data_IF_991884399705
#
_entry.id   IF_991884399705
#
_cell.length_a   1.000
_cell.length_b   1.000
_cell.length_c   1.000
_cell.angle_alpha   90.00
_cell.angle_beta   90.00
_cell.angle_gamma   90.00
#
_symmetry.space_group_name_H-M   'P 1'
#
loop_
_entity.id
_entity.type
_entity.pdbx_description
1 polymer ?
#
# COMPACT_ATOMS: atom_id res chain seq x y z
N UNK A 1 9.66 -4.33 -0.67
CA UNK A 1 8.19 -4.27 -0.05
C UNK A 1 7.45 -5.00 -0.70
N UNK A 2 6.38 -5.55 0.53
CA UNK A 2 5.24 -5.59 0.19
C UNK A 2 3.93 -5.14 -0.32
N UNK A 3 2.60 -6.08 -0.93
CA UNK A 3 1.84 -5.06 -1.29
C UNK A 3 0.75 -4.59 -0.33
N UNK A 4 1.24 -5.68 1.28
CA UNK A 4 0.60 -5.12 2.60
C UNK A 4 1.13 -4.02 3.24
N UNK A 5 2.48 -4.25 2.82
CA UNK A 5 3.99 -3.03 3.45
C UNK A 5 3.33 -1.82 2.52
N UNK A 6 3.22 -1.52 1.61
CA UNK A 6 2.88 -0.91 0.97
C UNK A 6 1.53 0.09 1.59
N UNK A 7 0.49 -0.88 1.38
CA UNK A 7 -1.12 -0.65 2.24
C UNK A 7 -0.45 0.63 3.20
N UNK A 8 -0.18 -0.20 4.06
CA UNK A 8 0.15 -0.18 5.68
C UNK A 8 1.24 1.76 5.11
N UNK A 9 1.94 2.01 4.48
CA UNK A 9 2.73 3.02 4.34
C UNK A 9 1.83 4.30 3.55
N UNK A 10 0.77 3.25 2.95
CA UNK A 10 -0.75 4.53 1.83
C UNK A 10 -1.63 5.16 2.65
N UNK A 11 -1.68 4.21 4.01
CA UNK A 11 -2.81 4.16 5.06
C UNK A 11 -2.69 5.28 5.90
N UNK A 12 -0.87 5.56 6.43
CA UNK A 12 0.20 6.73 7.57
C UNK A 12 -0.22 8.15 6.15
N UNK A 13 0.04 8.09 5.28
CA UNK A 13 -0.32 9.00 4.42
C UNK A 13 -2.36 9.30 4.06
N UNK A 14 -2.83 8.59 4.69
CA UNK A 14 -4.19 9.02 4.93
C UNK A 14 -4.96 8.33 3.95
N UNK A 15 -4.37 7.21 3.44
CA UNK A 15 -5.33 6.55 2.04
C UNK A 15 -5.32 5.18 2.85
N UNK A 16 -6.16 4.62 3.59
CA UNK A 16 -6.10 3.15 4.14
C UNK A 16 -7.20 2.44 3.01
N UNK A 17 -6.61 1.06 3.20
CA UNK A 17 -7.51 0.02 2.02
C UNK A 17 -8.94 -0.02 2.50
N UNK A 18 -9.96 -0.27 1.79
CA UNK A 18 -11.30 -0.63 2.21
C UNK A 18 -11.09 -2.22 1.95
N UNK A 19 -12.39 -2.72 2.65
CA UNK A 19 -12.30 -4.04 2.49
C UNK A 19 -12.99 -5.24 1.99
N UNK A 20 -13.69 -3.93 0.82
CA UNK A 20 -14.09 -4.27 -0.34
C UNK A 20 -13.68 -4.05 -1.71
N UNK A 21 -12.40 -3.32 -1.64
CA UNK A 21 -11.38 -2.95 -2.87
C UNK A 21 -10.33 -3.57 -3.37
N UNK A 22 -10.28 -4.48 -4.78
CA UNK A 22 -9.48 -4.91 -5.06
C UNK A 22 -7.71 -4.10 -4.83
N UNK A 23 -6.76 -4.70 -5.06
CA UNK A 23 -5.93 -3.90 -4.95
C UNK A 23 -5.66 -3.05 -6.26
N UNK A 24 -6.17 -3.03 -7.53
CA UNK A 24 -6.07 -2.25 -8.48
C UNK A 24 -6.60 -0.95 -7.94
N UNK A 25 -8.28 -1.22 -7.57
CA UNK A 25 -9.07 0.21 -6.69
C UNK A 25 -8.57 0.42 -5.90
N UNK A 26 -7.95 0.27 -5.30
CA UNK A 26 -7.21 0.66 -3.81
C UNK A 26 -5.75 1.98 -4.16
N UNK A 27 -4.76 1.34 -5.27
CA UNK A 27 -3.87 1.86 -6.39
C UNK A 27 -4.40 2.64 -6.80
N UNK A 28 -5.48 2.81 -7.35
CA UNK A 28 -5.90 3.92 -7.89
C UNK A 28 -6.21 5.51 -7.39
N UNK A 29 -7.20 4.84 -6.16
CA UNK A 29 -7.79 5.67 -5.03
C UNK A 29 -6.48 6.28 -4.43
N UNK A 30 -5.61 5.14 -4.08
CA UNK A 30 -4.78 5.99 -3.30
C UNK A 30 -3.80 7.05 -3.76
N UNK A 31 -3.31 6.48 -5.03
CA UNK A 31 -2.80 7.69 -5.86
C UNK A 31 -3.42 9.40 -5.75
N UNK A 32 -4.71 9.05 -6.28
CA UNK A 32 -5.32 10.89 -5.87
C UNK A 32 -5.01 10.95 -4.32
N UNK A 33 -5.07 10.47 -3.55
CA UNK A 33 -5.38 10.47 -2.21
C UNK A 33 -3.88 11.03 -1.86
N UNK A 34 -2.87 10.43 -2.35
CA UNK A 34 -1.40 10.50 -1.24
C UNK A 34 -0.55 11.17 -2.06
N UNK A 35 -0.79 10.98 -3.80
CA UNK A 35 0.21 11.71 -4.20
C UNK A 35 1.16 11.01 -4.97
N UNK A 36 1.49 9.77 -4.52
CA UNK A 36 1.91 8.96 -5.25
C UNK A 36 2.01 8.18 -6.59
N UNK A 37 3.05 8.07 -7.38
CA UNK A 37 2.46 8.12 -9.12
C UNK A 37 1.79 6.91 -9.08
N UNK A 38 0.45 7.08 -9.66
CA UNK A 38 -0.04 6.21 -10.23
C UNK A 38 0.12 4.69 -10.77
N UNK A 39 1.09 5.01 -11.76
CA UNK A 39 1.33 4.05 -12.64
C UNK A 39 2.21 2.81 -11.98
N UNK A 40 3.22 3.50 -10.56
CA UNK A 40 3.97 2.80 -9.73
C UNK A 40 3.08 1.66 -9.33
N UNK A 41 2.06 2.26 -8.51
CA UNK A 41 0.87 1.75 -7.28
C UNK A 41 -0.21 0.39 -8.27
N UNK A 42 -0.15 1.00 -9.86
CA UNK A 42 -1.02 0.46 -10.46
C UNK A 42 -0.18 -0.87 -10.69
N UNK A 43 1.01 -0.91 -11.43
CA UNK A 43 1.90 -1.86 -11.53
C UNK A 43 1.66 -2.81 -10.82
N UNK A 44 2.40 -2.50 -9.30
CA UNK A 44 2.30 -3.29 -8.23
C UNK A 44 1.32 -3.88 -7.43
N UNK A 45 -0.01 -3.26 -7.94
CA UNK A 45 -1.33 -3.83 -7.92
C UNK A 45 -1.37 -4.82 -8.35
N UNK A 46 -1.32 -4.95 -10.01
CA UNK A 46 -1.56 -5.72 -10.97
C UNK A 46 -0.65 -6.94 -10.85
N UNK A 47 1.24 -6.52 -10.35
CA UNK A 47 1.35 -8.01 -10.25
C UNK A 47 1.03 -8.80 -8.75
N UNK A 48 0.09 -8.23 -7.74
CA UNK A 48 -0.18 -8.56 -6.88
C UNK A 48 -1.51 -9.77 -6.73
N UNK A 49 -2.32 -8.80 -8.30
CA UNK A 49 -3.72 -9.56 -8.50
C UNK A 49 -3.33 -10.85 -9.02
N UNK A 50 -2.52 -10.77 -10.10
CA UNK A 50 -2.08 -12.01 -10.71
C UNK A 50 -1.38 -13.17 -9.94
N UNK A 51 -0.41 -12.71 -8.97
CA UNK A 51 -0.12 -13.49 -7.84
C UNK A 51 -0.93 -14.30 -7.08
N UNK A 52 -2.09 -13.60 -7.01
CA UNK A 52 -3.29 -13.94 -6.05
C UNK A 52 -4.59 -14.56 -6.61
N UNK A 53 -4.20 -14.55 -7.94
CA UNK A 53 -6.02 -14.87 -9.04
C UNK A 53 -5.38 -15.42 -9.93
N UNK A 54 -3.87 -15.32 -10.53
CA UNK A 54 -3.74 -15.90 -11.75
C UNK A 54 -4.21 -17.06 -11.97
N UNK A 55 -4.45 -18.35 -13.11
CA UNK A 55 -4.67 -19.77 -13.53
C UNK A 55 -3.41 -20.22 -13.21
N UNK A 56 -1.97 -19.84 -13.43
CA UNK A 56 -0.17 -20.24 -13.64
C UNK A 56 0.41 -19.50 -12.80
N UNK A 57 0.91 -19.35 -11.80
CA UNK A 57 2.24 -19.27 -10.79
C UNK A 57 2.29 -18.07 -11.48
N UNK A 58 3.39 -17.16 -10.53
CA UNK A 58 3.99 -16.36 -11.20
C UNK A 58 5.18 -16.08 -12.07
N UNK A 59 5.12 -15.80 -12.99
CA UNK A 59 6.54 -16.62 -14.37
C UNK A 59 7.92 -15.69 -12.86
N UNK A 60 8.96 -16.18 -13.16
CA UNK A 60 10.15 -15.50 -12.27
C UNK A 60 10.66 -14.17 -13.30
N UNK A 61 10.34 -13.91 -14.17
CA UNK A 61 10.32 -12.31 -14.80
C UNK A 61 9.65 -11.56 -14.11
N UNK A 62 8.07 -12.31 -14.08
CA UNK A 62 7.04 -10.84 -13.18
C UNK A 62 7.50 -11.18 -12.06
N UNK A 63 7.50 -11.76 -10.94
CA UNK A 63 8.15 -11.96 -9.94
C UNK A 63 9.48 -10.62 -9.82
N UNK A 64 10.15 -10.87 -10.81
CA UNK A 64 11.24 -9.47 -10.76
C UNK A 64 11.32 -8.69 -11.17
N UNK A 65 9.87 -8.49 -12.35
CA UNK A 65 9.89 -7.06 -12.12
C UNK A 65 8.93 -6.27 -11.23
N UNK A 66 8.32 -7.02 -10.30
CA UNK A 66 7.50 -6.61 -8.98
C UNK A 66 8.30 -6.39 -7.90
N UNK A 67 9.01 -7.00 -7.69
CA UNK A 67 10.67 -6.64 -6.76
C UNK A 67 11.16 -5.45 -6.99
N UNK A 68 11.54 -4.99 -8.20
CA UNK A 68 11.77 -3.73 -8.57
C UNK A 68 10.78 -2.44 -8.32
N UNK A 69 9.32 -2.90 -8.79
CA UNK A 69 8.09 -2.18 -8.68
C UNK A 69 7.69 -1.50 -7.37
N UNK A 70 8.08 -2.54 -6.30
CA UNK A 70 8.42 -2.33 -5.34
C UNK A 70 9.14 -1.54 -4.41
N UNK A 71 10.43 -2.13 -4.74
CA UNK A 71 11.93 -0.57 -4.94
C UNK A 71 11.48 0.65 -4.69
N UNK A 72 10.65 0.90 -6.03
CA UNK A 72 10.52 2.03 -6.82
C UNK A 72 9.21 2.90 -6.15
N UNK A 73 8.51 2.14 -5.47
CA UNK A 73 7.71 2.48 -4.78
C UNK A 73 8.08 2.87 -3.29
N UNK A 74 8.87 2.09 -2.99
CA UNK A 74 9.69 2.48 -1.39
C UNK A 74 10.11 3.73 -1.94
N UNK A 75 11.12 3.92 -2.53
CA UNK A 75 12.03 4.90 -2.76
C UNK A 75 11.29 6.27 -3.27
N UNK A 76 10.07 6.21 -3.50
CA UNK A 76 8.72 7.44 -4.15
C UNK A 76 8.09 7.92 -2.62
N UNK A 77 7.94 7.09 -1.94
CA UNK A 77 7.62 6.89 -0.84
C UNK A 77 8.19 7.83 0.34
N UNK A 78 9.81 7.27 0.61
CA UNK A 78 10.33 7.73 1.34
C UNK A 78 10.95 9.65 0.80
N UNK A 79 11.18 9.61 -0.20
CA UNK A 79 10.91 11.15 -1.17
C UNK A 79 10.10 11.39 -0.70
N UNK A 80 9.22 11.37 -0.85
CA UNK A 80 7.88 12.19 -0.41
C UNK A 80 7.50 12.23 0.95
N UNK A 81 7.59 11.75 1.41
CA UNK A 81 7.28 11.99 3.21
C UNK A 81 8.70 13.07 3.19
N UNK A 82 7.98 14.35 3.94
CA UNK A 82 8.14 15.40 4.45
C UNK A 82 8.70 14.39 6.20
N UNK A 83 9.98 15.21 6.82
CA UNK A 83 10.53 14.58 8.27
C UNK A 83 9.14 14.52 9.07
N UNK A 84 8.03 15.52 9.01
CA UNK A 84 6.90 15.48 9.88
C UNK A 84 6.35 14.06 9.71
N UNK A 85 6.10 14.17 8.60
CA UNK A 85 5.08 12.64 8.24
C UNK A 85 6.06 11.63 8.82
N UNK A 86 7.60 11.58 8.42
CA UNK A 86 8.60 10.13 9.27
C UNK A 86 8.04 10.36 10.58
N UNK A 87 8.14 11.26 10.84
CA UNK A 87 8.23 11.74 12.95
C UNK A 87 7.35 11.22 13.31
N UNK A 88 5.83 11.31 12.41
CA UNK A 88 4.63 11.01 13.11
C UNK A 88 4.18 9.67 13.17
N UNK A 89 5.15 8.81 11.89
CA UNK A 89 5.41 7.33 11.07
C UNK A 89 5.58 6.82 12.40
N UNK A 90 6.88 7.00 12.52
CA UNK A 90 8.00 6.77 13.89
C UNK A 90 6.97 6.78 15.38
N UNK A 91 6.48 7.54 15.68
CA UNK A 91 5.61 7.81 16.43
C UNK A 91 4.41 7.15 16.64
N UNK A 92 3.68 6.82 15.39
CA UNK A 92 2.34 5.55 15.26
C UNK A 92 2.41 4.59 16.34
N UNK A 93 1.51 4.53 17.23
CA UNK A 93 0.96 3.40 18.29
C UNK A 93 0.14 2.28 16.97
N UNK A 94 -0.08 2.29 15.92
CA UNK A 94 -0.89 0.87 15.30
C UNK A 94 -0.37 0.09 15.07
N UNK A 95 0.99 0.25 14.83
CA UNK A 95 1.75 -1.33 14.12
C UNK A 95 1.90 -2.12 15.68
N UNK A 96 1.56 -1.51 16.83
CA UNK A 96 1.64 -1.92 18.22
C UNK A 96 0.14 -2.90 18.29
N UNK A 97 -0.69 -2.07 17.63
CA UNK A 97 -2.54 -2.55 17.96
C UNK A 97 -2.45 -3.68 17.22
N UNK A 98 -3.14 -5.50 18.33
CA UNK A 98 -3.39 -6.45 17.61
C UNK A 98 -4.85 -6.00 16.52
N UNK A 99 -4.58 -6.98 15.91
CA UNK A 99 -5.49 -6.70 14.42
C UNK A 99 -7.20 -6.65 14.46
N UNK A 100 -7.24 -6.96 15.85
CA UNK A 100 -8.78 -6.61 16.44
C UNK A 100 -9.22 -5.22 16.59
N UNK A 101 -8.30 -4.57 17.12
CA UNK A 101 -8.44 -2.86 17.36
C UNK A 101 -8.55 -1.85 16.25
N UNK A 102 -8.13 -2.83 14.90
CA UNK A 102 -7.92 -2.08 13.35
C UNK A 102 -9.08 -1.96 13.12
N UNK A 103 -10.39 -2.85 12.89
CA UNK A 103 -11.62 -2.92 12.59
C UNK A 103 -12.52 -2.03 13.53
N UNK A 104 -11.81 -1.57 14.83
CA UNK A 104 -13.34 -0.85 15.37
C UNK A 104 -13.03 0.71 15.50
N UNK A 105 -12.06 1.33 14.85
CA UNK A 105 -12.05 2.80 14.59
C UNK A 105 -12.48 3.16 13.25
N UNK A 106 -12.69 2.58 12.23
CA UNK A 106 -13.53 2.91 11.04
C UNK A 106 -15.02 3.57 11.09
N UNK A 107 -15.58 3.01 12.56
CA UNK A 107 -17.21 2.86 12.68
C UNK A 107 -17.78 4.14 13.40
N UNK A 108 -16.43 5.00 13.77
CA UNK A 108 -16.56 6.05 14.62
C UNK A 108 -16.66 7.92 14.05
N UNK A 109 -17.32 7.95 13.05
CA UNK A 109 -17.51 9.13 13.13
C UNK A 109 -19.44 9.41 12.37
N UNK A 110 -20.51 9.61 13.32
CA UNK A 110 -21.53 9.61 13.17
C UNK A 110 -22.37 10.91 13.38
#
# INVERSE_FOLDING_TARGET
MTWAEVGEALATLGSAPRSWETPIEYAQRAGGTTGVDHRLLNALAGVTTAAGYGPTGVDAEVADRAARAGADVERHIEGELDRTTKLRAALDPRPLLPDRARRLDVRTTT
#
